data_IF_405246509978
#
_entry.id   IF_405246509978
#
_cell.length_a   1.000
_cell.length_b   1.000
_cell.length_c   1.000
_cell.angle_alpha   90.00
_cell.angle_beta   90.00
_cell.angle_gamma   90.00
#
_symmetry.space_group_name_H-M   'P 1'
#
loop_
_entity.id
_entity.type
_entity.pdbx_description
1 polymer ?
#
# COMPACT_ATOMS: atom_id res chain seq x y z
N UNK A 1 -19.79 22.33 8.11
CA UNK A 1 -19.52 20.72 8.69
C UNK A 1 -17.93 20.51 8.26
N UNK A 2 -16.68 20.75 8.70
CA UNK A 2 -15.38 20.25 8.03
C UNK A 2 -15.34 19.12 7.39
N UNK A 3 -15.08 18.09 6.72
CA UNK A 3 -14.40 16.67 6.66
C UNK A 3 -12.88 16.82 7.66
N UNK A 4 -12.94 15.74 8.43
CA UNK A 4 -11.86 15.36 8.83
C UNK A 4 -10.49 15.10 8.47
N UNK A 5 -9.31 16.39 8.21
CA UNK A 5 -8.26 15.88 6.99
C UNK A 5 -8.02 14.72 7.33
N UNK A 6 -7.74 14.18 8.64
CA UNK A 6 -7.30 12.39 8.55
C UNK A 6 -8.35 11.73 7.49
N UNK A 7 -9.34 11.51 7.62
CA UNK A 7 -10.23 10.70 6.57
C UNK A 7 -10.32 11.50 4.98
N UNK A 8 -9.81 12.36 4.86
CA UNK A 8 -9.74 13.15 3.33
C UNK A 8 -8.28 12.37 2.75
N UNK A 9 -7.62 12.78 3.69
CA UNK A 9 -6.08 12.57 3.48
C UNK A 9 -6.10 10.88 3.17
N UNK A 10 -6.15 10.59 4.59
CA UNK A 10 -5.95 8.85 4.63
C UNK A 10 -6.91 7.82 3.71
N UNK A 11 -7.70 8.58 3.06
CA UNK A 11 -8.36 7.80 2.01
C UNK A 11 -7.62 8.00 0.99
N UNK A 12 -7.19 9.07 0.44
CA UNK A 12 -6.23 9.26 -0.54
C UNK A 12 -4.46 8.49 -0.57
N UNK A 13 -4.31 8.91 0.44
CA UNK A 13 -2.90 7.84 0.75
C UNK A 13 -3.23 6.44 0.77
N UNK A 14 -4.47 5.89 1.40
CA UNK A 14 -4.28 4.22 1.11
C UNK A 14 -4.39 3.81 -0.32
N UNK A 15 -5.20 4.74 -1.56
CA UNK A 15 -5.00 4.87 -2.49
C UNK A 15 -4.02 4.46 -3.27
N UNK A 16 -3.02 5.82 -2.93
CA UNK A 16 -1.98 5.49 -3.62
C UNK A 16 -0.82 4.63 -3.37
N UNK A 17 -1.52 3.87 -1.78
CA UNK A 17 -0.45 2.73 -1.12
C UNK A 17 -0.73 1.81 -2.23
N UNK A 18 -2.33 1.30 -2.46
CA UNK A 18 -2.82 0.49 -3.15
C UNK A 18 -2.28 0.33 -4.56
N UNK A 19 -2.07 1.90 -5.09
CA UNK A 19 -1.32 1.74 -6.64
C UNK A 19 0.11 1.07 -6.93
N UNK A 20 0.59 2.00 -5.73
CA UNK A 20 2.20 1.72 -5.65
C UNK A 20 2.46 -0.05 -5.92
N UNK A 21 1.67 -0.67 -4.53
CA UNK A 21 1.45 -2.45 -4.73
C UNK A 21 1.57 -2.74 -5.65
N UNK A 22 0.08 -2.28 -6.33
CA UNK A 22 -0.09 -2.99 -7.71
C UNK A 22 1.36 -2.94 -8.71
N UNK A 23 1.77 -1.67 -8.77
CA UNK A 23 2.87 -1.46 -9.44
C UNK A 23 4.12 -2.03 -9.56
N UNK A 24 4.29 -2.58 -7.95
CA UNK A 24 5.24 -3.69 -7.32
C UNK A 24 5.05 -4.87 -8.07
N UNK A 25 4.13 -5.51 -7.81
CA UNK A 25 3.26 -6.65 -7.96
C UNK A 25 3.57 -7.04 -9.55
N UNK A 26 3.28 -6.10 -10.17
CA UNK A 26 3.16 -6.16 -11.53
C UNK A 26 4.75 -6.53 -11.81
N UNK A 27 5.80 -5.64 -11.48
CA UNK A 27 7.42 -5.73 -11.29
C UNK A 27 7.80 -6.84 -10.79
N UNK A 28 7.13 -7.83 -9.80
CA UNK A 28 7.92 -9.24 -9.61
C UNK A 28 6.98 -9.98 -10.69
N UNK A 29 5.96 -10.15 -11.49
CA UNK A 29 5.52 -10.86 -12.31
C UNK A 29 6.20 -10.89 -13.18
N UNK A 30 6.65 -9.70 -13.85
CA UNK A 30 7.74 -9.58 -15.04
C UNK A 30 9.29 -10.01 -14.48
N UNK A 31 9.70 -9.83 -12.87
CA UNK A 31 10.81 -10.31 -12.27
C UNK A 31 10.93 -11.84 -12.86
N UNK A 32 9.88 -12.16 -12.23
CA UNK A 32 9.98 -14.09 -12.44
C UNK A 32 9.94 -14.39 -13.36
N UNK A 33 9.08 -13.76 -14.46
CA UNK A 33 9.55 -14.34 -16.08
C UNK A 33 10.73 -13.85 -16.75
N UNK A 34 11.63 -13.33 -15.93
CA UNK A 34 13.17 -13.18 -16.09
C UNK A 34 13.90 -13.46 -15.87
N UNK A 35 13.18 -14.56 -14.25
CA UNK A 35 14.00 -15.39 -13.60
C UNK A 35 15.13 -14.48 -12.81
N UNK A 36 14.66 -13.57 -12.41
CA UNK A 36 15.08 -12.70 -11.17
C UNK A 36 14.73 -12.75 -9.84
N UNK A 37 15.60 -13.09 -9.11
CA UNK A 37 15.02 -13.66 -7.58
C UNK A 37 14.94 -12.51 -6.84
N UNK A 38 15.81 -11.21 -7.33
CA UNK A 38 15.95 -10.03 -6.16
C UNK A 38 14.08 -9.29 -6.69
N UNK A 39 13.60 -9.66 -7.80
CA UNK A 39 12.56 -9.13 -8.00
C UNK A 39 11.41 -9.42 -6.94
N UNK A 40 11.23 -10.61 -6.20
CA UNK A 40 11.10 -11.65 -5.42
C UNK A 40 10.89 -11.12 -4.11
N UNK A 41 11.75 -10.83 -3.35
CA UNK A 41 12.51 -10.47 -1.90
C UNK A 41 12.10 -8.92 -2.04
N UNK A 42 12.21 -8.64 -2.89
CA UNK A 42 11.71 -6.54 -3.06
C UNK A 42 10.06 -6.81 -3.38
N UNK A 43 9.47 -7.35 -3.85
CA UNK A 43 8.14 -7.25 -3.75
C UNK A 43 7.06 -7.69 -2.77
N UNK A 44 8.26 -8.61 -2.14
CA UNK A 44 7.88 -9.44 -1.06
C UNK A 44 7.50 -8.19 0.51
N UNK A 45 8.80 -7.19 0.71
CA UNK A 45 8.86 -6.04 1.36
C UNK A 45 7.81 -5.05 1.60
N UNK A 46 7.52 -4.77 0.03
CA UNK A 46 6.99 -3.86 -0.29
C UNK A 46 5.44 -4.31 0.18
N UNK A 47 4.93 -5.36 -0.16
CA UNK A 47 3.47 -5.51 0.45
C UNK A 47 3.47 -6.06 1.30
N UNK A 48 4.83 -6.16 2.26
CA UNK A 48 4.26 -6.25 4.09
C UNK A 48 4.35 -4.97 4.41
N UNK A 49 5.06 -3.62 3.69
CA UNK A 49 5.24 -2.45 4.15
C UNK A 49 3.61 -1.94 4.01
N UNK A 50 3.02 -2.47 2.79
CA UNK A 50 1.36 -1.69 2.46
C UNK A 50 0.87 -2.15 3.72
N UNK A 51 0.43 -3.47 3.94
CA UNK A 51 -0.06 -3.67 4.43
C UNK A 51 0.36 -3.79 6.39
N UNK A 52 1.47 -3.46 6.61
CA UNK A 52 1.54 -2.20 7.46
C UNK A 52 0.70 -1.39 7.97
N UNK A 53 1.23 -0.01 6.89
CA UNK A 53 0.23 1.29 6.31
C UNK A 53 -1.14 1.03 6.77
N UNK A 54 -1.84 -0.06 6.01
CA UNK A 54 -3.05 0.01 6.17
C UNK A 54 -3.78 -0.32 7.37
N UNK A 55 -3.24 -1.37 8.41
CA UNK A 55 -3.30 -1.20 9.70
C UNK A 55 -3.23 0.01 10.83
N UNK A 56 -2.16 0.61 10.45
CA UNK A 56 -1.84 1.91 10.91
C UNK A 56 -2.77 2.77 10.83
N UNK A 57 -3.18 2.82 9.46
CA UNK A 57 -4.06 4.13 8.76
C UNK A 57 -5.60 4.01 9.38
N UNK A 58 -6.03 2.59 8.86
CA UNK A 58 -7.32 2.13 8.88
C UNK A 58 -8.05 2.38 10.12
N UNK A 59 -7.52 2.54 11.67
CA UNK A 59 -8.31 2.77 12.64
C UNK A 59 -8.68 3.69 12.95
N UNK A 60 -7.63 4.73 12.63
CA UNK A 60 -7.85 6.26 12.70
C UNK A 60 -8.71 6.91 11.80
N UNK A 61 -9.08 6.30 10.76
CA UNK A 61 -10.29 6.62 10.25
C UNK A 61 -11.92 6.22 10.68
N UNK A 62 -11.95 5.18 11.40
CA UNK A 62 -13.00 4.57 11.77
C UNK A 62 -13.16 5.40 13.13
N UNK A 63 -12.19 5.82 14.08
CA UNK A 63 -12.50 6.45 15.85
C UNK A 63 -12.91 7.70 15.29
N UNK A 64 -14.17 7.81 14.87
CA UNK A 64 -14.25 9.45 14.30
C UNK A 64 -15.98 8.83 14.89
N UNK A 65 -15.91 8.60 15.81
CA UNK A 65 -17.34 8.33 17.29
C UNK A 65 -17.00 10.13 18.26
#
# INVERSE_FOLDING_TARGET
MGMNATRKWGSAGLLFAFAGTAFVISEIQHGIEAGNTFSLAYGGAVVLATVIAVLLILPGMRSGH
#
